data_IF_778945548848
#
_entry.id   IF_778945548848
#
_cell.length_a   1.000
_cell.length_b   1.000
_cell.length_c   1.000
_cell.angle_alpha   90.00
_cell.angle_beta   90.00
_cell.angle_gamma   90.00
#
_symmetry.space_group_name_H-M   'P 1'
#
loop_
_entity.id
_entity.type
_entity.pdbx_description
1 polymer ?
#
# COMPACT_ATOMS: atom_id res chain seq x y z
N UNK A 1 17.09 -9.41 24.06
CA UNK A 1 17.47 -9.76 23.02
C UNK A 1 16.31 -8.44 22.69
N UNK A 2 16.99 -7.23 22.55
CA UNK A 2 15.87 -5.98 22.49
C UNK A 2 15.75 -5.38 20.90
N UNK A 3 14.09 -5.30 20.74
CA UNK A 3 13.04 -4.50 18.82
C UNK A 3 14.76 -4.23 18.42
N UNK A 4 15.37 -3.22 19.19
CA UNK A 4 16.32 -2.46 18.76
C UNK A 4 17.28 -2.79 17.66
N UNK A 5 17.91 -4.03 17.94
CA UNK A 5 19.12 -4.88 17.04
C UNK A 5 18.63 -5.57 16.03
N UNK A 6 17.18 -5.65 15.08
CA UNK A 6 16.20 -6.16 14.31
C UNK A 6 16.31 -5.15 13.76
N UNK A 7 16.40 -3.80 14.24
CA UNK A 7 15.87 -3.10 13.30
C UNK A 7 14.39 -2.64 12.87
N UNK A 8 13.60 -2.94 14.32
CA UNK A 8 11.99 -3.04 14.32
C UNK A 8 11.73 -2.01 15.33
N UNK A 9 12.40 -0.85 15.63
CA UNK A 9 12.29 0.31 16.85
C UNK A 9 11.24 0.97 15.89
N UNK A 10 11.43 1.29 15.21
CA UNK A 10 10.13 1.87 13.96
C UNK A 10 8.90 1.05 14.05
N UNK A 11 8.81 -0.29 13.99
CA UNK A 11 7.54 -0.86 13.51
C UNK A 11 6.88 -0.94 14.87
N UNK A 12 7.07 -0.63 16.11
CA UNK A 12 6.56 -0.70 17.66
C UNK A 12 5.59 0.82 17.65
N UNK A 13 6.59 1.92 17.10
CA UNK A 13 5.96 3.21 16.85
C UNK A 13 5.11 3.37 15.62
N UNK A 14 4.67 2.78 14.68
CA UNK A 14 3.58 2.87 13.39
C UNK A 14 2.92 1.64 13.70
N UNK A 15 3.07 0.37 14.92
CA UNK A 15 2.35 -0.34 15.07
C UNK A 15 1.17 0.27 16.12
N UNK A 16 1.66 1.04 17.06
CA UNK A 16 0.62 1.97 18.07
C UNK A 16 -0.17 2.91 17.08
N UNK A 17 0.72 3.86 16.01
CA UNK A 17 -0.12 4.17 15.75
C UNK A 17 -1.71 4.14 14.72
N UNK A 18 -1.07 2.96 14.20
CA UNK A 18 -2.02 1.82 13.56
C UNK A 18 -2.99 1.41 13.73
N UNK A 19 -2.60 1.14 15.77
CA UNK A 19 -4.04 0.64 16.48
C UNK A 19 -4.76 2.19 16.67
N UNK A 20 -4.18 2.68 17.24
CA UNK A 20 -4.77 3.73 17.86
C UNK A 20 -5.80 4.39 16.46
N UNK A 21 -5.09 4.59 15.22
CA UNK A 21 -5.88 5.19 13.71
C UNK A 21 -7.63 4.34 13.78
N UNK A 22 -7.43 2.69 14.29
CA UNK A 22 -8.51 2.13 14.17
C UNK A 22 -9.47 2.42 15.33
N UNK A 23 -8.76 2.52 16.65
CA UNK A 23 -9.37 2.51 18.22
C UNK A 23 -10.41 3.86 17.81
N UNK A 24 -9.91 5.11 17.51
CA UNK A 24 -10.09 6.36 17.47
C UNK A 24 -12.16 6.09 16.99
N UNK A 25 -12.18 4.81 15.75
CA UNK A 25 -12.97 4.84 14.73
C UNK A 25 -13.17 5.42 13.60
N UNK A 26 -12.00 6.03 13.73
CA UNK A 26 -11.90 7.38 12.15
C UNK A 26 -12.18 6.17 11.06
N UNK A 27 -11.67 4.92 10.46
CA UNK A 27 -11.70 4.10 9.58
C UNK A 27 -13.05 3.83 9.76
N UNK A 28 -14.29 3.83 10.25
CA UNK A 28 -15.67 4.04 10.17
C UNK A 28 -15.99 4.35 9.43
N UNK A 29 -15.84 5.63 9.48
CA UNK A 29 -16.13 6.69 8.53
C UNK A 29 -16.65 6.34 6.41
N UNK A 30 -17.71 6.08 6.21
CA UNK A 30 -17.36 5.89 4.65
C UNK A 30 -16.67 7.14 4.02
N UNK A 31 -17.17 7.83 4.41
CA UNK A 31 -16.07 9.38 3.61
C UNK A 31 -14.78 9.15 3.80
N UNK A 32 -14.61 8.62 5.05
CA UNK A 32 -12.98 8.43 4.89
C UNK A 32 -12.45 7.11 4.44
N UNK A 33 -13.03 5.94 4.17
CA UNK A 33 -12.87 4.91 3.42
C UNK A 33 -12.36 5.12 2.21
N UNK A 34 -14.05 6.42 1.64
CA UNK A 34 -13.75 6.55 -0.14
C UNK A 34 -12.67 7.14 0.21
N UNK A 35 -12.18 7.99 0.65
CA UNK A 35 -11.01 9.23 0.29
C UNK A 35 -9.49 7.61 0.58
N UNK A 36 -9.74 7.19 1.30
CA UNK A 36 -8.74 6.00 1.06
C UNK A 36 -8.40 5.09 -0.73
N UNK A 37 -9.43 4.74 -0.28
CA UNK A 37 -9.84 4.04 -1.91
C UNK A 37 -9.17 4.79 -2.83
N UNK A 38 -10.04 6.04 -2.93
CA UNK A 38 -9.55 7.28 -4.31
C UNK A 38 -7.80 7.32 -4.11
N UNK A 39 -7.30 7.51 -3.05
CA UNK A 39 -5.84 7.21 -2.94
C UNK A 39 -5.09 6.22 -3.34
N UNK A 40 -5.71 5.32 -2.77
CA UNK A 40 -5.33 4.16 -3.77
C UNK A 40 -5.13 3.54 -5.42
N UNK A 41 -6.46 4.54 -5.78
CA UNK A 41 -6.33 4.82 -7.10
C UNK A 41 -5.28 5.43 -7.24
N UNK A 42 -5.44 6.60 -7.22
CA UNK A 42 -3.94 7.98 -7.98
C UNK A 42 -2.82 7.46 -7.27
N UNK A 43 -2.41 6.64 -6.09
CA UNK A 43 -1.05 5.74 -6.24
C UNK A 43 -0.81 4.87 -7.55
N UNK A 44 -2.09 3.92 -7.43
CA UNK A 44 -2.01 3.01 -8.84
C UNK A 44 -1.33 3.63 -10.21
N UNK A 45 -1.98 5.03 -10.40
CA UNK A 45 -1.96 5.81 -11.51
C UNK A 45 -0.64 5.91 -11.80
N UNK A 46 -0.23 7.29 -10.57
CA UNK A 46 0.39 7.99 -10.77
C UNK A 46 1.93 7.37 -10.38
N UNK A 47 2.02 5.85 -10.10
CA UNK A 47 3.54 4.97 -9.63
C UNK A 47 2.91 3.66 -11.02
N UNK A 48 2.15 4.35 -11.73
CA UNK A 48 2.10 2.83 -12.72
C UNK A 48 3.75 1.80 -13.39
N UNK A 49 3.76 3.07 -13.81
CA UNK A 49 5.38 2.79 -14.61
C UNK A 49 6.34 1.80 -13.67
N UNK A 50 6.35 2.59 -12.30
CA UNK A 50 7.68 2.17 -11.74
C UNK A 50 6.93 0.45 -10.87
N UNK A 51 5.81 0.53 -10.75
CA UNK A 51 4.94 -1.04 -10.52
C UNK A 51 5.18 -1.51 -11.20
N UNK A 52 4.92 -1.31 -12.49
CA UNK A 52 5.15 -1.99 -13.71
C UNK A 52 7.12 -2.92 -13.84
N UNK A 53 7.92 -1.73 -13.53
CA UNK A 53 9.09 -1.73 -13.72
C UNK A 53 9.85 -3.01 -12.65
N UNK A 54 8.98 -2.69 -11.56
CA UNK A 54 9.62 -3.20 -10.04
C UNK A 54 9.06 -4.87 -10.43
N UNK A 55 8.09 -4.74 -11.01
CA UNK A 55 7.42 -6.52 -11.19
C UNK A 55 8.24 -7.30 -12.06
N UNK A 56 8.40 -6.44 -13.09
CA UNK A 56 9.71 -6.82 -14.23
C UNK A 56 10.40 -7.34 -13.83
N UNK A 57 11.52 -6.83 -12.79
CA UNK A 57 13.01 -6.73 -12.23
C UNK A 57 12.47 -8.33 -11.07
N UNK A 58 11.58 -8.32 -10.15
CA UNK A 58 11.59 -8.87 -9.41
C UNK A 58 10.79 -10.57 -9.62
N UNK A 59 9.91 -10.27 -10.95
CA UNK A 59 9.27 -11.57 -11.34
C UNK A 59 9.38 -11.75 -12.24
N UNK A 60 10.13 -10.75 -12.80
CA UNK A 60 10.41 -11.12 -15.08
C UNK A 60 9.35 -11.32 -15.84
N UNK A 61 7.52 -10.50 -15.15
CA UNK A 61 6.45 -10.64 -16.13
C UNK A 61 6.72 -9.63 -17.11
N UNK A 62 6.00 -9.69 -18.07
CA UNK A 62 6.18 -8.62 -19.11
C UNK A 62 5.25 -7.59 -18.88
N UNK A 63 5.15 -5.87 -19.32
CA UNK A 63 5.05 -5.22 -19.25
C UNK A 63 3.32 -5.30 -18.91
N UNK A 64 2.62 -5.71 -20.50
CA UNK A 64 1.30 -6.05 -21.02
C UNK A 64 0.58 -7.29 -19.75
N UNK A 65 1.11 -7.87 -19.34
CA UNK A 65 0.75 -8.96 -18.30
C UNK A 65 0.26 -8.74 -17.17
N UNK A 66 1.74 -7.86 -16.51
CA UNK A 66 1.42 -7.20 -15.54
C UNK A 66 0.73 -5.98 -14.96
N UNK A 67 0.51 -5.16 -16.48
CA UNK A 67 -0.74 -4.41 -16.50
C UNK A 67 -1.73 -4.48 -16.12
N UNK A 68 -2.25 -6.08 -17.22
CA UNK A 68 -3.46 -6.66 -16.65
C UNK A 68 -4.12 -7.29 -15.54
N UNK A 69 -3.20 -8.14 -15.14
CA UNK A 69 -3.07 -8.94 -13.97
C UNK A 69 -2.88 -7.83 -12.31
N UNK A 70 -2.52 -6.82 -12.55
CA UNK A 70 -1.87 -5.99 -11.23
C UNK A 70 -2.31 -4.90 -10.92
N UNK A 71 -2.50 -4.00 -12.43
CA UNK A 71 -2.28 -2.56 -12.34
C UNK A 71 -3.90 -2.06 -12.87
N UNK A 72 -3.89 -2.54 -13.77
CA UNK A 72 -5.64 -2.61 -14.31
C UNK A 72 -7.05 -2.16 -13.86
N UNK A 73 -7.54 -1.24 -13.56
CA UNK A 73 -8.83 -1.07 -12.96
C UNK A 73 -9.51 -1.70 -13.98
N UNK A 74 -10.40 -2.55 -13.75
CA UNK A 74 -11.20 -3.25 -13.77
C UNK A 74 -12.59 -1.92 -13.69
N UNK A 75 -12.97 -1.42 -15.09
CA UNK A 75 -14.27 -0.30 -14.97
C UNK A 75 -15.24 -1.07 -14.67
#
# INVERSE_FOLDING_TARGET
>A
MALAELGLGPLGDSLEELRWTFESGKTRSISWRKAQLQALLNFLRDNEEQILEAIHEDVGKHRVEAFRDEVSRSN
#
